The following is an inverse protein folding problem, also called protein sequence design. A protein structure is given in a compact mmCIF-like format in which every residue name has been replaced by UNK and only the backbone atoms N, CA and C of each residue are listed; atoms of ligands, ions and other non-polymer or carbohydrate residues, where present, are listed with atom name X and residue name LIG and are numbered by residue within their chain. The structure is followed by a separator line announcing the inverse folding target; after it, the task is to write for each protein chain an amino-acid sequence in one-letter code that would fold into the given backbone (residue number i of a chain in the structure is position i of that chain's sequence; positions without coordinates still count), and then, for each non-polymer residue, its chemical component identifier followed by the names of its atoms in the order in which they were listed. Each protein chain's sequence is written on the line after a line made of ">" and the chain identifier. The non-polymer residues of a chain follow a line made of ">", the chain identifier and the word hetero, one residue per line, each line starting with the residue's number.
data_IF_398205287539
#
_entry.id   IF_398205287539
#
_cell.length_a   1.000
_cell.length_b   1.000
_cell.length_c   1.000
_cell.angle_alpha   90.00
_cell.angle_beta   90.00
_cell.angle_gamma   90.00
#
_symmetry.space_group_name_H-M   'P 1'
#
loop_
_entity.id
_entity.type
_entity.pdbx_description
1 polymer ?
#
# COMPACT_ATOMS: atom_id res chain seq x y z
N UNK A 1 9.52 -11.54 -3.06
CA UNK A 1 8.06 -11.43 -1.64
C UNK A 1 8.08 -10.30 -0.74
N UNK A 2 7.22 -9.64 -0.75
CA UNK A 2 7.38 -8.32 0.19
C UNK A 2 7.32 -8.53 1.89
N UNK A 3 8.39 -8.98 3.03
CA UNK A 3 7.67 -9.09 4.29
C UNK A 3 7.10 -8.63 4.53
N UNK A 4 6.78 -7.00 4.48
CA UNK A 4 6.32 -5.93 5.08
C UNK A 4 4.80 -6.07 4.96
N UNK A 5 4.15 -6.79 3.81
CA UNK A 5 2.95 -6.86 3.57
C UNK A 5 1.98 -7.53 4.59
N UNK A 6 2.09 -8.51 5.16
CA UNK A 6 1.37 -9.05 6.38
C UNK A 6 1.26 -7.78 7.70
N UNK A 7 2.14 -7.28 7.74
CA UNK A 7 2.10 -6.42 9.02
C UNK A 7 1.49 -4.87 8.46
N UNK A 8 1.80 -3.97 7.37
CA UNK A 8 0.56 -3.46 6.68
C UNK A 8 -0.89 -3.90 6.41
N UNK A 9 -0.91 -5.42 6.10
CA UNK A 9 -2.28 -5.71 6.28
C UNK A 9 -3.10 -5.79 7.63
N UNK A 10 -2.09 -6.35 8.68
CA UNK A 10 -2.81 -6.17 9.90
C UNK A 10 -3.30 -4.87 10.43
N UNK A 11 -2.48 -3.87 10.01
CA UNK A 11 -2.36 -2.54 10.09
C UNK A 11 -3.49 -1.78 10.04
N UNK A 12 -3.89 -1.87 8.65
CA UNK A 12 -5.09 -1.14 7.49
C UNK A 12 -6.39 -2.19 8.02
N UNK A 13 -6.46 -3.77 8.58
CA UNK A 13 -7.63 -3.92 8.94
C UNK A 13 -7.93 -4.68 7.88
N UNK A 14 -7.16 -5.61 6.79
CA UNK A 14 -6.97 -6.03 5.57
C UNK A 14 -7.06 -7.44 5.93
N UNK A 15 -8.01 -7.96 5.49
CA UNK A 15 -8.05 -9.95 5.56
C UNK A 15 -7.04 -10.60 4.42
N UNK A 16 -6.56 -9.58 3.58
CA UNK A 16 -5.62 -10.49 2.99
C UNK A 16 -4.10 -9.96 2.87
N UNK A 17 -3.33 -10.68 2.59
CA UNK A 17 -1.76 -9.90 2.81
C UNK A 17 -1.72 -9.45 1.37
N UNK A 18 -2.20 -10.31 0.56
CA UNK A 18 -1.51 -9.97 -1.10
C UNK A 18 -2.14 -8.44 -1.38
N UNK A 19 -3.29 -7.56 -0.80
CA UNK A 19 -3.62 -6.72 -1.20
C UNK A 19 -2.14 -5.47 -0.70
N UNK A 20 -1.96 -5.70 0.38
CA UNK A 20 -0.70 -4.81 0.78
C UNK A 20 0.59 -5.00 -0.02
N UNK A 21 1.08 -6.13 -1.11
CA UNK A 21 1.83 -6.21 -1.10
C UNK A 21 2.62 -4.74 -2.30
N UNK A 22 1.71 -4.13 -2.83
CA UNK A 22 1.79 -3.07 -3.26
C UNK A 22 2.46 -1.91 -2.40
N UNK A 23 1.64 -1.47 -1.35
CA UNK A 23 2.46 -0.84 -0.57
C UNK A 23 3.46 -0.58 -0.18
N UNK A 24 3.86 -2.32 0.49
CA UNK A 24 5.35 -2.71 0.82
C UNK A 24 6.05 -2.73 -0.09
N UNK A 25 6.11 -2.91 -1.68
CA UNK A 25 7.16 -2.49 -2.54
C UNK A 25 7.46 -1.36 -2.86
N UNK A 26 6.24 -0.22 -2.86
CA UNK A 26 6.35 1.12 -2.84
C UNK A 26 7.24 1.41 -1.48
N UNK A 27 6.97 1.12 0.02
CA UNK A 27 8.02 1.45 0.50
C UNK A 27 9.11 0.80 0.81
N UNK A 28 9.46 -0.09 0.60
CA UNK A 28 10.81 -0.96 0.16
C UNK A 28 11.60 -0.49 -1.18
N UNK A 29 10.78 -0.09 -1.96
CA UNK A 29 11.65 0.74 -3.61
C UNK A 29 11.93 1.87 -3.10
N UNK A 30 11.14 2.83 -2.05
CA UNK A 30 11.16 4.28 -2.16
C UNK A 30 10.73 4.76 -3.48
N UNK A 31 9.36 4.26 -3.65
CA UNK A 31 8.40 4.80 -5.09
C UNK A 31 7.01 4.97 -4.54
N UNK A 32 7.07 5.80 -5.67
CA UNK A 32 5.42 6.49 -5.62
C UNK A 32 4.27 4.98 -6.37
N UNK A 33 3.22 5.23 -5.46
CA UNK A 33 2.53 4.05 -5.66
C UNK A 33 1.23 5.01 -6.17
N UNK A 34 1.09 4.78 -8.03
CA UNK A 34 0.58 4.64 -8.55
C UNK A 34 -1.27 3.69 -8.54
N UNK A 35 -2.13 4.43 -8.21
CA UNK A 35 -3.51 3.62 -8.42
C UNK A 35 -4.96 4.67 -9.04
N UNK A 36 -5.49 2.95 -9.30
CA UNK A 36 -6.86 3.75 -9.80
C UNK A 36 -7.99 3.50 -8.52
N UNK A 37 -7.86 2.76 -7.32
CA UNK A 37 -8.41 2.68 -6.24
C UNK A 37 -8.34 3.52 -5.22
N UNK A 38 -9.81 4.47 -4.89
CA UNK A 38 -9.54 5.29 -4.03
C UNK A 38 -9.06 4.66 -2.08
N UNK A 39 -9.97 3.79 -2.12
CA UNK A 39 -9.46 3.18 -1.07
C UNK A 39 -7.65 2.44 -0.93
N UNK A 40 -7.02 2.42 -1.59
CA UNK A 40 -5.25 2.22 -1.68
C UNK A 40 -4.70 3.18 -1.77
N UNK A 41 -5.41 4.85 -2.53
CA UNK A 41 -4.74 6.05 -2.26
C UNK A 41 -4.63 6.74 -0.62
N UNK A 42 -6.05 5.93 0.43
CA UNK A 42 -6.37 6.56 1.48
C UNK A 42 -5.35 5.58 2.47
N UNK A 43 -5.17 4.44 2.05
CA UNK A 43 -4.46 3.41 2.60
C UNK A 43 -2.91 4.14 2.64
N UNK A 44 -2.44 4.04 1.05
CA UNK A 44 -1.07 5.05 1.32
C UNK A 44 -0.76 5.84 2.09
N UNK A 45 -2.18 7.34 2.09
CA UNK A 45 -1.53 8.56 2.66
C UNK A 45 -1.56 7.78 4.48
N UNK A 46 -2.34 6.80 4.73
CA UNK A 46 -2.32 6.72 5.99
C UNK A 46 -1.03 5.77 6.54
N UNK A 47 0.08 5.36 5.57
CA UNK A 47 1.01 4.29 6.03
C UNK A 47 1.90 5.93 5.60
N UNK A 48 1.93 6.88 5.16
CA UNK A 48 2.62 7.98 4.34
C UNK A 48 3.72 7.55 3.72
N UNK A 49 2.66 6.78 2.62
CA UNK A 49 3.55 6.44 0.81
C UNK A 49 3.21 7.31 0.15
N UNK A 50 4.19 7.88 -0.43
CA UNK A 50 3.53 8.54 -1.85
C UNK A 50 2.53 8.34 -2.64
N UNK A 51 1.41 8.56 -2.86
CA UNK A 51 0.38 8.00 -4.17
C UNK A 51 0.09 8.64 -4.80
N UNK A 52 -0.25 8.76 -6.48
CA UNK A 52 -1.19 9.46 -6.91
C UNK A 52 -2.36 8.48 -7.30
N UNK A 53 -3.80 8.98 -6.97
CA UNK A 53 -4.54 8.18 -7.76
C UNK A 53 -4.96 8.46 -9.08
N UNK A 54 -4.81 7.85 -10.34
CA UNK A 54 -5.01 7.68 -11.79
C UNK A 54 -6.39 7.77 -11.84
N UNK A 55 -6.84 8.94 -12.53
CA UNK A 55 -8.45 8.76 -13.15
C UNK A 55 -8.34 8.59 -14.71
#
# INVERSE_FOLDING_TARGET
>A
MYPRAPDIARSLGWARAYDALYPAAAEIEDAELLTVGRGMSEAAARLGIPATLVR
#
